data_IF_601582378447
#
_entry.id   IF_601582378447
#
_cell.length_a   1.000
_cell.length_b   1.000
_cell.length_c   1.000
_cell.angle_alpha   90.00
_cell.angle_beta   90.00
_cell.angle_gamma   90.00
#
_symmetry.space_group_name_H-M   'P 1'
#
loop_
_entity.id
_entity.type
_entity.pdbx_description
1 polymer ?
#
# COMPACT_ATOMS: atom_id res chain seq x y z
N UNK A 1 -16.61 -1.62 -6.50
CA UNK A 1 -15.50 -0.63 -5.81
C UNK A 1 -13.87 -0.75 -6.79
N UNK A 2 -13.75 0.30 -6.93
CA UNK A 2 -11.93 -0.05 -7.49
C UNK A 2 -11.21 0.21 -6.72
N UNK A 3 -10.06 -1.05 -7.35
CA UNK A 3 -9.38 -0.91 -5.98
C UNK A 3 -8.03 -0.31 -6.37
N UNK A 4 -7.08 0.19 -5.22
CA UNK A 4 -6.47 1.26 -5.17
C UNK A 4 -5.57 1.11 -4.34
N UNK A 5 -4.16 0.54 -4.44
CA UNK A 5 -3.18 0.75 -3.52
C UNK A 5 -2.57 1.96 -3.44
N UNK A 6 -2.41 2.16 -1.91
CA UNK A 6 -1.30 2.99 -1.75
C UNK A 6 0.00 3.11 -0.60
N UNK A 7 1.59 2.97 -1.35
CA UNK A 7 2.08 2.76 -0.73
C UNK A 7 3.50 4.19 -0.48
N UNK A 8 3.88 3.89 0.62
CA UNK A 8 4.99 4.98 1.42
C UNK A 8 6.07 4.11 0.79
N UNK A 9 6.84 4.77 0.23
CA UNK A 9 8.29 4.01 -0.28
C UNK A 9 9.74 5.20 0.12
N UNK A 10 10.84 5.02 -0.11
CA UNK A 10 11.91 5.41 0.35
C UNK A 10 12.43 5.80 -1.40
N UNK A 11 13.29 6.73 -1.71
CA UNK A 11 14.02 6.69 -2.84
C UNK A 11 14.03 5.65 -3.66
N UNK A 12 14.71 4.34 -2.71
CA UNK A 12 15.41 3.46 -2.99
C UNK A 12 14.23 2.48 -2.99
N UNK A 13 12.78 2.93 -3.07
CA UNK A 13 11.79 2.10 -2.87
C UNK A 13 11.56 0.74 -1.73
N UNK A 14 12.19 1.13 -0.33
CA UNK A 14 11.90 0.23 0.64
C UNK A 14 11.06 0.63 1.50
N UNK A 15 9.92 -0.38 1.71
CA UNK A 15 8.40 0.07 2.31
C UNK A 15 8.65 -0.39 3.83
N UNK A 16 9.40 -1.47 4.61
CA UNK A 16 9.53 -1.83 5.50
C UNK A 16 9.73 -0.84 6.33
N UNK A 17 8.55 -0.49 7.58
CA UNK A 17 9.56 -0.10 8.89
C UNK A 17 9.05 1.61 8.94
N UNK A 18 8.44 2.25 8.03
CA UNK A 18 8.14 3.46 7.73
C UNK A 18 7.69 4.59 8.98
N UNK A 19 6.76 3.90 9.71
CA UNK A 19 6.12 4.85 10.59
C UNK A 19 6.80 4.84 12.09
N UNK A 20 7.61 3.80 12.48
CA UNK A 20 8.51 3.87 14.11
C UNK A 20 9.56 2.57 13.97
N UNK A 21 10.59 3.42 14.73
CA UNK A 21 11.59 2.77 14.75
C UNK A 21 11.69 1.27 14.86
N UNK A 22 10.15 0.60 15.64
CA UNK A 22 10.53 -0.81 16.75
C UNK A 22 9.33 -1.10 15.57
N UNK A 23 8.47 -1.01 14.49
CA UNK A 23 7.03 -0.88 13.50
C UNK A 23 7.88 -2.17 13.03
N UNK A 24 8.67 -2.28 12.19
CA UNK A 24 8.74 -4.06 11.25
C UNK A 24 10.35 -4.23 11.66
N UNK A 25 10.66 -4.72 12.87
CA UNK A 25 12.33 -5.68 12.79
C UNK A 25 13.00 -6.80 12.26
N UNK A 26 11.55 -6.97 11.28
CA UNK A 26 11.95 -8.67 10.92
C UNK A 26 12.91 -8.43 9.32
N UNK A 27 13.79 -9.37 9.58
CA UNK A 27 15.03 -9.63 8.77
C UNK A 27 16.23 -8.90 9.28
N UNK A 28 16.13 -8.53 10.45
CA UNK A 28 17.09 -7.90 10.83
C UNK A 28 17.22 -5.97 10.71
N UNK A 29 16.26 -5.35 10.24
CA UNK A 29 15.53 -4.60 9.53
C UNK A 29 15.55 -3.19 11.35
N UNK A 30 16.92 -2.77 11.00
CA UNK A 30 16.83 -1.55 11.98
C UNK A 30 17.06 -0.16 11.77
N UNK A 31 16.78 0.12 10.29
CA UNK A 31 16.14 1.72 10.10
C UNK A 31 15.06 2.06 9.96
N UNK A 32 13.99 1.82 11.17
CA UNK A 32 12.72 2.32 11.21
C UNK A 32 12.46 3.77 10.99
N UNK A 33 11.21 3.93 11.35
CA UNK A 33 10.81 5.19 11.14
C UNK A 33 11.48 6.50 10.58
N UNK A 34 11.98 5.59 9.38
CA UNK A 34 12.29 6.99 7.97
C UNK A 34 11.32 7.50 7.65
N UNK A 35 10.39 7.54 7.38
CA UNK A 35 9.36 8.46 6.75
C UNK A 35 9.18 9.43 7.68
N UNK A 36 9.53 9.24 9.22
CA UNK A 36 9.10 10.85 10.42
C UNK A 36 10.07 11.34 9.95
N UNK A 37 11.05 11.37 9.40
CA UNK A 37 12.08 12.68 9.36
C UNK A 37 11.86 14.01 8.09
N UNK A 38 10.49 13.82 7.71
CA UNK A 38 10.15 14.22 6.61
C UNK A 38 9.43 15.53 7.72
N UNK A 39 8.94 14.82 8.46
CA UNK A 39 7.64 15.83 8.99
C UNK A 39 6.86 16.68 8.37
N UNK A 40 6.38 16.46 7.44
CA UNK A 40 5.38 16.99 6.48
C UNK A 40 3.90 16.97 6.60
N UNK A 41 3.44 17.86 7.37
CA UNK A 41 1.62 17.47 7.45
C UNK A 41 1.09 17.55 6.13
N UNK A 42 1.54 17.59 5.13
CA UNK A 42 0.79 17.66 3.66
C UNK A 42 0.19 16.29 3.35
N UNK A 43 1.70 15.51 3.94
CA UNK A 43 1.72 13.79 3.75
C UNK A 43 0.32 13.23 4.70
N UNK A 44 0.13 14.02 5.80
CA UNK A 44 -0.90 13.09 6.47
C UNK A 44 -2.37 13.98 6.61
N UNK A 45 -2.90 15.08 6.00
CA UNK A 45 -3.51 15.76 5.20
C UNK A 45 -4.38 14.78 4.17
N UNK A 46 -3.01 14.55 3.01
CA UNK A 46 -3.41 13.59 1.88
C UNK A 46 -3.79 12.30 2.44
N UNK A 47 -3.54 11.84 3.00
CA UNK A 47 -3.11 10.24 3.59
C UNK A 47 -5.12 10.55 4.67
N UNK A 48 -5.40 11.14 5.37
CA UNK A 48 -6.29 11.89 6.11
C UNK A 48 -7.71 11.50 5.25
N UNK A 49 -7.24 12.36 3.99
CA UNK A 49 -8.26 12.54 2.56
C UNK A 49 -8.39 11.24 2.69
N UNK A 50 -7.69 10.08 1.86
CA UNK A 50 -7.54 9.13 1.02
C UNK A 50 -8.49 8.52 1.91
N UNK A 51 -8.24 7.78 3.35
CA UNK A 51 -8.72 7.26 4.10
C UNK A 51 -10.06 7.67 4.66
N UNK A 52 -10.58 8.95 4.09
CA UNK A 52 -12.10 9.40 4.43
C UNK A 52 -13.00 8.95 3.08
N UNK A 53 -12.22 9.01 2.00
CA UNK A 53 -12.42 8.34 0.69
C UNK A 53 -12.96 7.26 0.57
N UNK A 54 -12.39 6.34 1.35
CA UNK A 54 -12.38 4.53 1.60
C UNK A 54 -13.72 4.04 1.47
N UNK A 55 -13.95 3.66 0.56
CA UNK A 55 -15.22 2.89 0.81
C UNK A 55 -15.29 1.31 2.03
N UNK A 56 -13.83 0.78 2.03
CA UNK A 56 -13.42 -0.32 2.17
C UNK A 56 -11.90 -0.48 2.45
N UNK A 57 -11.38 -0.94 3.54
CA UNK A 57 -9.97 -1.57 3.45
C UNK A 57 -9.98 -2.86 3.18
N UNK A 58 -8.99 -3.13 2.26
CA UNK A 58 -8.03 -4.24 2.02
C UNK A 58 -6.18 -4.54 2.53
N UNK A 59 -5.91 -5.21 3.86
CA UNK A 59 -4.97 -5.29 4.43
C UNK A 59 -4.17 -6.54 4.04
N UNK A 60 -3.29 -6.67 3.79
CA UNK A 60 -2.07 -7.98 3.65
C UNK A 60 -1.66 -8.47 5.47
N UNK A 61 -1.75 -9.57 5.31
CA UNK A 61 -1.56 -9.77 7.44
C UNK A 61 -0.49 -9.12 8.04
N UNK A 62 0.45 -8.89 7.17
CA UNK A 62 1.56 -7.95 8.05
C UNK A 62 1.11 -6.34 8.74
N UNK A 63 0.58 -6.12 7.09
CA UNK A 63 -0.26 -4.49 7.55
C UNK A 63 -1.26 -4.57 8.70
N UNK A 64 -2.15 -5.60 8.45
CA UNK A 64 -2.68 -5.82 9.63
C UNK A 64 -2.37 -6.12 10.83
N UNK A 65 -1.55 -6.65 10.98
CA UNK A 65 -1.00 -6.46 12.74
C UNK A 65 -0.58 -6.18 12.87
N UNK A 66 0.51 -5.09 12.62
CA UNK A 66 0.76 -3.80 12.31
C UNK A 66 -0.77 -2.72 12.99
N UNK A 67 -1.31 -2.83 11.99
CA UNK A 67 -2.70 -1.68 12.06
C UNK A 67 -3.31 -2.14 13.66
N UNK A 68 -3.42 -3.53 13.74
CA UNK A 68 -4.51 -3.61 14.66
C UNK A 68 -3.86 -3.62 16.06
N UNK A 69 -2.11 -3.43 16.54
CA UNK A 69 -1.91 -3.01 17.26
C UNK A 69 -2.04 -1.57 17.68
N UNK A 70 -1.42 -0.96 16.93
CA UNK A 70 -1.19 0.55 16.86
C UNK A 70 -2.86 1.73 16.47
N UNK A 71 -4.06 1.40 15.20
CA UNK A 71 -4.31 2.09 15.40
C UNK A 71 -6.18 1.34 15.63
N UNK A 72 -5.90 0.01 16.20
CA UNK A 72 -7.10 -0.98 15.97
C UNK A 72 -7.03 -0.67 18.28
N UNK A 73 -6.05 -0.44 18.69
CA UNK A 73 -6.14 0.18 20.19
C UNK A 73 -6.24 1.87 20.48
N UNK A 74 -6.60 3.12 19.45
CA UNK A 74 -6.15 3.96 19.31
C UNK A 74 -7.16 4.68 20.58
N UNK A 75 -7.09 5.07 21.42
CA UNK A 75 -8.18 5.30 22.63
C UNK A 75 -9.11 5.87 22.16
N UNK A 76 -9.39 7.20 21.23
CA UNK A 76 -10.62 7.76 20.57
C UNK A 76 -10.47 7.76 19.39
N UNK A 77 -11.12 6.59 18.46
CA UNK A 77 -10.68 6.60 17.08
C UNK A 77 -11.57 8.24 16.49
N UNK A 78 -12.75 8.56 17.08
CA UNK A 78 -13.13 9.90 16.42
C UNK A 78 -12.24 10.78 16.26
N UNK A 79 -11.11 11.03 17.55
CA UNK A 79 -10.54 12.24 17.52
C UNK A 79 -9.39 12.21 16.40
N UNK A 80 -8.57 10.89 15.38
CA UNK A 80 -7.94 10.99 14.30
C UNK A 80 -8.49 10.72 12.92
N UNK A 81 -8.61 11.46 12.19
CA UNK A 81 -9.28 11.12 10.94
C UNK A 81 -9.01 9.80 10.41
N UNK A 82 -8.09 9.34 10.51
CA UNK A 82 -7.50 7.60 9.66
C UNK A 82 -8.14 6.71 11.15
N UNK A 83 -8.19 6.96 11.93
CA UNK A 83 -8.45 5.71 12.83
C UNK A 83 -10.10 6.08 12.97
N UNK A 84 -10.65 6.77 12.80
CA UNK A 84 -12.18 6.77 12.11
C UNK A 84 -12.60 5.92 11.29
N UNK A 85 -11.86 6.55 10.27
CA UNK A 85 -11.95 6.10 8.97
C UNK A 85 -12.09 4.15 9.07
N UNK A 86 -10.69 4.23 9.39
CA UNK A 86 -10.76 2.54 9.74
C UNK A 86 -11.74 1.82 10.88
N UNK A 87 -11.80 2.36 11.97
CA UNK A 87 -13.24 1.92 12.64
C UNK A 87 -14.52 2.21 12.11
N UNK A 88 -14.79 2.47 11.25
CA UNK A 88 -16.24 2.76 10.40
C UNK A 88 -16.32 1.87 9.60
N UNK A 89 -15.40 1.88 8.53
CA UNK A 89 -15.40 1.28 7.50
C UNK A 89 -15.04 -0.01 7.42
N UNK A 90 -15.80 -1.41 6.50
CA UNK A 90 -15.20 -2.37 6.36
C UNK A 90 -13.78 -2.46 5.94
N UNK A 91 -13.57 -3.68 7.13
CA UNK A 91 -12.15 -3.87 6.86
C UNK A 91 -11.69 -5.57 7.08
N UNK A 92 -10.73 -5.66 5.59
CA UNK A 92 -10.50 -6.86 5.13
C UNK A 92 -9.06 -7.61 5.18
N UNK A 93 -8.49 -8.68 5.51
CA UNK A 93 -7.50 -8.86 5.21
C UNK A 93 -7.55 -10.31 4.42
N UNK A 94 -6.04 -10.33 3.71
CA UNK A 94 -5.84 -11.00 2.52
C UNK A 94 -4.85 -12.76 3.75
N UNK A 95 -5.19 -13.65 3.94
CA UNK A 95 -4.13 -14.22 4.82
C UNK A 95 -4.85 -15.98 4.63
N UNK A 96 -3.81 -16.61 4.59
CA UNK A 96 -4.23 -17.87 4.78
C UNK A 96 -4.06 -18.44 6.14
N UNK A 97 -3.63 -17.78 7.29
CA UNK A 97 -2.84 -18.54 8.64
C UNK A 97 -3.83 -18.04 9.46
N UNK A 98 -4.08 -16.37 9.61
CA UNK A 98 -5.11 -15.60 10.29
C UNK A 98 -6.67 -16.75 10.25
N UNK A 99 -6.90 -17.22 11.59
CA UNK A 99 -8.33 -17.36 11.60
C UNK A 99 -8.89 -16.56 13.35
N UNK A 100 -8.18 -15.67 13.58
CA UNK A 100 -9.10 -14.87 14.56
C UNK A 100 -8.40 -13.58 14.81
N UNK A 101 -8.99 -12.37 14.15
CA UNK A 101 -8.65 -11.77 13.58
C UNK A 101 -8.66 -10.68 15.10
N UNK A 102 -7.86 -10.37 15.86
CA UNK A 102 -7.90 -9.49 17.18
C UNK A 102 -8.92 -8.07 16.95
N UNK A 103 -9.29 -7.32 15.94
CA UNK A 103 -9.62 -6.13 15.48
C UNK A 103 -10.92 -6.77 15.46
N UNK A 104 -11.80 -6.43 16.43
CA UNK A 104 -13.30 -6.54 15.89
C UNK A 104 -13.73 -6.05 14.64
N UNK A 105 -15.04 -6.47 13.73
CA UNK A 105 -15.13 -6.28 12.80
C UNK A 105 -14.56 -6.33 11.48
N UNK A 106 -13.18 -7.39 11.85
CA UNK A 106 -12.14 -7.72 10.18
C UNK A 106 -12.83 -8.75 9.83
N UNK A 107 -12.26 -8.76 8.64
CA UNK A 107 -13.45 -10.05 7.88
C UNK A 107 -11.85 -10.69 7.31
N UNK A 108 -11.50 -11.92 7.83
CA UNK A 108 -10.69 -13.14 7.24
C UNK A 108 -11.17 -13.16 5.40
N UNK A 109 -10.18 -12.89 4.50
CA UNK A 109 -10.27 -13.30 3.01
C UNK A 109 -9.85 -14.93 3.10
N UNK A 110 -10.29 -15.95 2.94
CA UNK A 110 -9.65 -17.16 3.04
C UNK A 110 -10.52 -17.61 1.40
N UNK A 111 -8.93 -18.65 1.27
CA UNK A 111 -9.74 -19.80 -0.18
C UNK A 111 -8.99 -18.71 -1.11
N UNK A 112 -9.57 -18.68 -2.27
CA UNK A 112 -9.60 -18.19 -3.57
C UNK A 112 -8.94 -16.72 -3.43
N UNK A 113 -8.16 -16.03 -3.54
CA UNK A 113 -7.71 -14.54 -2.93
C UNK A 113 -8.85 -13.89 -4.10
N UNK A 114 -8.16 -13.99 -5.26
CA UNK A 114 -8.33 -13.40 -6.50
C UNK A 114 -10.12 -13.45 -6.57
N UNK A 115 -10.97 -14.78 -6.42
CA UNK A 115 -12.26 -14.63 -6.30
C UNK A 115 -13.19 -13.77 -5.06
N UNK A 116 -11.94 -13.87 -4.19
CA UNK A 116 -12.60 -13.17 -3.16
C UNK A 116 -12.58 -11.56 -3.47
N UNK A 117 -11.32 -10.72 -3.58
CA UNK A 117 -11.09 -9.46 -4.16
C UNK A 117 -12.35 -9.20 -5.01
N UNK A 118 -12.66 -10.11 -5.91
CA UNK A 118 -13.86 -10.02 -7.22
C UNK A 118 -14.88 -9.84 -6.78
N UNK A 119 -15.28 -10.23 -6.31
CA UNK A 119 -16.53 -10.00 -5.22
C UNK A 119 -16.61 -8.64 -4.29
N UNK A 120 -15.39 -8.33 -3.86
CA UNK A 120 -15.11 -7.49 -3.12
C UNK A 120 -15.70 -5.74 -4.49
N UNK A 121 -14.79 -5.91 -4.75
CA UNK A 121 -14.86 -4.73 -6.38
C UNK A 121 -16.44 -4.97 -6.77
N UNK A 122 -16.97 -6.27 -7.13
CA UNK A 122 -18.50 -6.12 -7.78
C UNK A 122 -20.08 -5.76 -6.33
N UNK A 123 -19.71 -5.48 -4.86
CA UNK A 123 -20.60 -4.98 -3.99
C UNK A 123 -20.55 -3.51 -3.62
N UNK A 124 -19.90 -2.93 -4.36
CA UNK A 124 -20.70 -1.75 -4.20
C UNK A 124 -19.35 -0.37 -4.83
N UNK A 125 -19.60 0.70 -4.94
CA UNK A 125 -19.18 1.91 -5.42
C UNK A 125 -18.29 2.18 -4.31
N UNK A 126 -17.15 3.29 -4.82
CA UNK A 126 -16.27 4.08 -4.23
C UNK A 126 -15.04 3.16 -4.49
N UNK A 127 -13.74 3.54 -3.23
CA UNK A 127 -12.44 2.68 -3.42
C UNK A 127 -11.98 1.77 -2.45
N UNK A 128 -12.09 0.51 -2.94
CA UNK A 128 -11.32 -0.40 -1.75
C UNK A 128 -9.41 -0.48 -1.50
N UNK A 129 -9.52 0.46 -0.68
CA UNK A 129 -8.23 0.94 -0.31
C UNK A 129 -7.08 -0.25 0.24
N UNK A 130 -6.16 -0.11 -0.65
CA UNK A 130 -5.05 -1.44 -0.09
C UNK A 130 -3.70 -0.52 0.66
N UNK A 131 -3.58 -0.27 1.34
CA UNK A 131 -2.24 0.58 1.98
C UNK A 131 -1.19 -0.47 2.99
N UNK A 132 -1.17 -1.71 2.11
CA UNK A 132 -0.31 -2.86 2.46
C UNK A 132 -0.41 -3.89 2.82
N UNK A 133 0.10 -5.19 2.30
CA UNK A 133 1.37 -5.06 2.57
C UNK A 133 1.75 -5.01 1.34
N UNK A 134 3.25 -4.74 1.04
CA UNK A 134 4.25 -4.98 -0.52
C UNK A 134 3.97 -6.22 -0.91
N UNK A 135 3.74 -7.42 0.02
CA UNK A 135 3.61 -8.76 -0.89
C UNK A 135 2.18 -8.94 -1.09
N UNK A 136 1.23 -8.33 -0.56
CA UNK A 136 -0.37 -8.12 -0.82
C UNK A 136 -0.17 -7.27 -2.21
N UNK A 137 0.52 -6.21 -2.07
CA UNK A 137 0.48 -4.96 -3.54
C UNK A 137 1.06 -5.60 -4.63
N UNK A 138 2.17 -6.62 -4.41
CA UNK A 138 2.58 -7.32 -5.71
C UNK A 138 1.94 -8.34 -6.07
N UNK A 139 1.38 -9.05 -5.37
CA UNK A 139 0.71 -10.39 -5.67
C UNK A 139 -0.88 -9.39 -6.72
N UNK A 140 -1.43 -8.38 -5.96
CA UNK A 140 -2.45 -7.98 -6.97
C UNK A 140 -2.13 -7.61 -8.15
N UNK A 141 -0.81 -6.58 -8.36
CA UNK A 141 -0.33 -6.28 -9.19
C UNK A 141 -0.10 -7.09 -10.12
N UNK A 142 0.64 -8.23 -9.91
CA UNK A 142 0.69 -9.49 -10.78
C UNK A 142 -0.84 -10.71 -11.33
N UNK A 143 -1.59 -10.15 -10.76
CA UNK A 143 -2.87 -10.76 -10.81
C UNK A 143 -3.93 -9.54 -11.99
N UNK A 144 -3.73 -8.43 -12.14
CA UNK A 144 -4.21 -7.06 -12.61
C UNK A 144 -5.28 -7.03 -12.00
N UNK A 145 -5.41 -7.01 -10.60
CA UNK A 145 -6.35 -6.66 -10.21
C UNK A 145 -6.44 -5.12 -9.11
N UNK A 146 -5.02 -4.29 -9.38
CA UNK A 146 -5.20 -3.24 -9.72
C UNK A 146 -5.42 -2.02 -10.36
N UNK A 147 -6.42 -1.20 -10.22
CA UNK A 147 -6.95 -0.03 -10.96
C UNK A 147 -6.19 0.88 -10.77
N UNK A 148 -5.71 1.23 -9.77
CA UNK A 148 -4.93 2.54 -9.52
C UNK A 148 -3.87 2.06 -8.29
N UNK A 149 -2.61 2.12 -8.60
CA UNK A 149 -1.28 2.88 -7.51
C UNK A 149 -0.94 4.36 -7.35
N UNK A 150 -0.92 4.53 -5.90
CA UNK A 150 -0.45 5.50 -5.44
C UNK A 150 0.86 5.01 -4.78
N UNK A 151 1.44 6.13 -5.34
CA UNK A 151 3.32 6.20 -4.45
C UNK A 151 3.71 7.19 -3.31
N UNK A 152 3.78 7.52 -2.13
CA UNK A 152 4.53 8.80 -1.85
C UNK A 152 5.83 8.16 -1.82
N UNK A 153 6.52 8.67 -2.38
CA UNK A 153 8.06 8.77 -2.41
C UNK A 153 8.78 9.70 -1.86
N UNK A 154 9.69 9.34 -0.56
CA UNK A 154 10.12 10.52 0.52
C UNK A 154 11.58 10.16 0.23
N UNK A 155 12.28 11.09 0.19
CA UNK A 155 13.31 11.87 -0.09
C UNK A 155 14.51 11.79 0.31
N UNK A 156 14.09 9.93 1.01
CA UNK A 156 15.32 9.18 1.44
C UNK A 156 15.76 8.28 0.71
N UNK A 157 17.17 7.54 1.14
CA UNK A 157 17.72 6.43 1.06
C UNK A 157 18.42 5.41 2.13
N UNK A 158 17.15 4.23 1.67
CA UNK A 158 17.71 3.70 3.25
C UNK A 158 18.40 2.78 3.08
N UNK A 159 18.40 2.57 1.87
CA UNK A 159 19.45 0.75 1.72
C UNK A 159 19.77 -0.57 2.70
N UNK A 160 18.78 -0.55 3.18
CA UNK A 160 17.98 -1.75 3.36
C UNK A 160 16.60 -2.03 3.43
N UNK A 161 16.27 -3.29 4.13
CA UNK A 161 14.78 -3.60 4.30
C UNK A 161 13.84 -4.43 3.01
N UNK A 162 12.90 -4.49 2.93
CA UNK A 162 11.82 -5.06 1.91
C UNK A 162 11.23 -3.55 0.88
N UNK A 163 11.27 -4.28 -0.18
CA UNK A 163 11.20 -3.22 -1.15
C UNK A 163 10.11 -3.60 -2.12
N UNK A 164 8.92 -2.35 -2.01
CA UNK A 164 8.06 -2.37 -3.16
C UNK A 164 8.43 -3.46 -4.61
N UNK A 165 8.92 -3.10 -4.96
CA UNK A 165 9.55 -3.65 -6.21
C UNK A 165 10.95 -3.95 -6.27
N UNK A 166 11.18 -5.82 -5.54
CA UNK A 166 12.23 -6.04 -5.85
C UNK A 166 12.96 -6.78 -7.08
N UNK A 167 13.76 -7.47 -6.99
CA UNK A 167 14.27 -7.83 -8.45
C UNK A 167 14.08 -8.53 -9.13
N UNK A 168 13.13 -9.49 -8.17
CA UNK A 168 12.05 -10.75 -9.34
C UNK A 168 10.81 -10.03 -8.94
N UNK A 169 10.53 -8.97 -9.51
CA UNK A 169 9.03 -8.57 -9.07
C UNK A 169 8.77 -8.25 -10.33
N UNK A 170 6.89 -7.84 -10.07
CA UNK A 170 6.12 -7.86 -11.19
C UNK A 170 6.70 -7.28 -12.53
N UNK A 171 6.70 -7.42 -13.58
CA UNK A 171 6.68 -6.98 -15.00
C UNK A 171 5.74 -5.99 -15.53
N UNK A 172 5.54 -4.92 -15.38
CA UNK A 172 4.01 -4.10 -15.57
C UNK A 172 4.63 -3.04 -16.45
N UNK A 173 3.85 -2.44 -17.04
CA UNK A 173 4.05 -0.90 -17.28
C UNK A 173 2.48 -0.01 -16.91
N UNK A 174 2.94 1.07 -16.56
CA UNK A 174 2.13 1.84 -16.02
C UNK A 174 2.05 3.15 -16.39
N UNK A 175 0.81 4.02 -16.57
CA UNK A 175 0.67 5.04 -17.23
C UNK A 175 0.25 6.05 -16.36
N UNK A 176 1.58 7.48 -15.84
CA UNK A 176 1.52 8.40 -14.84
C UNK A 176 0.09 9.12 -15.29
N UNK A 177 -0.93 8.94 -14.42
CA UNK A 177 -1.90 9.82 -14.39
C UNK A 177 -2.05 11.20 -13.91
N UNK A 178 -0.84 11.35 -12.50
CA UNK A 178 -0.62 12.98 -11.62
C UNK A 178 0.96 12.55 -10.80
N UNK A 179 1.19 13.49 -10.99
CA UNK A 179 2.50 13.66 -10.11
C UNK A 179 2.47 14.96 -9.10
N UNK A 180 2.33 15.25 -8.28
CA UNK A 180 2.69 16.44 -6.60
C UNK A 180 3.94 16.21 -5.93
N UNK A 181 4.51 17.22 -5.58
CA UNK A 181 5.14 17.41 -4.47
C UNK A 181 5.02 17.76 -3.54
N UNK A 182 5.04 17.43 -2.12
CA UNK A 182 4.80 18.03 -1.18
C UNK A 182 5.64 19.32 -0.77
N UNK A 183 5.15 20.34 0.39
CA UNK A 183 6.35 20.95 0.26
C UNK A 183 7.76 20.31 0.92
N UNK A 184 7.82 19.02 2.16
CA UNK A 184 8.72 18.26 2.67
C UNK A 184 9.31 17.50 1.47
N UNK A 185 9.13 18.19 -0.08
CA UNK A 185 9.49 17.12 -0.45
C UNK A 185 9.46 15.34 -1.42
N UNK A 186 7.86 15.09 -0.19
CA UNK A 186 7.91 13.62 -0.86
C UNK A 186 6.75 13.82 -1.92
N UNK A 187 7.04 13.04 -3.26
CA UNK A 187 7.01 13.65 -4.39
C UNK A 187 5.00 11.99 -4.34
N UNK A 188 4.12 12.43 -4.61
CA UNK A 188 2.67 11.49 -4.43
C UNK A 188 2.25 11.43 -5.98
N UNK A 189 2.68 9.86 -6.75
CA UNK A 189 2.34 9.69 -7.60
C UNK A 189 1.33 8.90 -7.83
N UNK A 190 0.20 9.37 -8.87
CA UNK A 190 -0.55 8.46 -9.54
C UNK A 190 -0.57 7.41 -10.78
N UNK A 191 -0.30 5.92 -10.46
CA UNK A 191 -0.13 5.43 -11.58
C UNK A 191 -1.68 4.73 -11.98
N UNK A 192 -1.75 4.17 -13.29
CA UNK A 192 -2.96 3.12 -13.50
C UNK A 192 -1.99 2.32 -14.54
N UNK A 193 -2.23 0.81 -14.15
CA UNK A 193 -1.25 -0.36 -14.64
C UNK A 193 -1.93 -0.39 -16.44
N UNK A 194 -0.83 -0.71 -17.49
CA UNK A 194 -1.24 -0.70 -18.50
C UNK A 194 -0.79 -1.73 -19.35
N UNK A 195 -0.63 -2.97 -18.30
CA UNK A 195 -0.36 -4.18 -19.07
C UNK A 195 0.78 -4.50 -18.81
N UNK A 196 1.66 -5.51 -20.03
CA UNK A 196 2.88 -5.87 -19.74
C UNK A 196 3.59 -5.03 -20.51
N UNK A 197 4.42 -4.83 -20.60
CA UNK A 197 5.78 -4.19 -21.61
C UNK A 197 5.37 -4.88 -23.10
N UNK A 198 5.46 -4.29 -23.96
CA UNK A 198 5.78 -4.99 -25.33
C UNK A 198 7.35 -5.49 -24.85
N UNK A 199 7.31 -6.89 -25.33
CA UNK A 199 8.73 -7.04 -25.44
C UNK A 199 9.45 -6.36 -26.67
N UNK A 200 10.97 -5.50 -26.19
CA UNK A 200 11.71 -5.11 -26.97
C UNK A 200 11.82 -6.04 -28.11
N UNK A 201 11.44 -6.48 -29.52
CA UNK A 201 12.26 -6.59 -30.57
C UNK A 201 13.46 -6.74 -30.38
N UNK A 202 14.11 -7.88 -31.01
CA UNK A 202 15.63 -7.50 -31.04
C UNK A 202 15.92 -6.42 -32.30
N UNK A 203 15.23 -5.40 -31.90
CA UNK A 203 16.35 -3.83 -32.77
C UNK A 203 17.42 -4.18 -32.99
N UNK A 204 18.19 -4.32 -33.69
CA UNK A 204 19.60 -4.74 -34.35
C UNK A 204 19.50 -2.92 -33.78
N UNK A 205 20.62 -2.58 -33.25
CA UNK A 205 20.83 -1.02 -33.68
C UNK A 205 21.48 -1.09 -34.42
N UNK A 206 21.04 0.04 -35.84
CA UNK A 206 21.14 0.32 -37.42
C UNK A 206 22.94 0.45 -36.90
N UNK A 207 23.76 1.02 -36.33
CA UNK A 207 25.23 1.54 -36.31
C UNK A 207 26.12 0.59 -35.62
N UNK A 208 26.51 -0.70 -35.57
CA UNK A 208 27.76 -1.24 -34.99
C UNK A 208 28.85 -1.87 -36.40
#
# INVERSE_FOLDING_TARGET
>A
MRLTTTTHVSLDGVLQGMGSADEDPRGGFTRGGWALGSGDPAVGDLVAAEYDDAAAFLLGRRTYEIFAGYWGTFPDPASHPVAAALHDRPRYVASRTLTHPAWPGTTVLAGDLAEAVGRLRSTGDGDLLVPGSGALVRWLLAHGLVDRMRLLVYPVVVGQGERLFPQDGPYLRLTLVSSTTTPGGVTVQTYEPAGRPASAGTGRHPDA
#
